data_IF_923050032590
#
_entry.id   IF_923050032590
#
_cell.length_a   1.000
_cell.length_b   1.000
_cell.length_c   1.000
_cell.angle_alpha   90.00
_cell.angle_beta   90.00
_cell.angle_gamma   90.00
#
_symmetry.space_group_name_H-M   'P 1'
#
loop_
_entity.id
_entity.type
_entity.pdbx_description
1 polymer ?
#
# COMPACT_ATOMS: atom_id res chain seq x y z
N UNK A 1 11.50 -50.53 44.72
CA UNK A 1 11.76 -48.84 44.23
C UNK A 1 12.07 -48.98 43.44
N UNK A 2 12.05 -47.82 42.21
CA UNK A 2 12.25 -47.75 41.34
C UNK A 2 12.12 -48.53 39.97
N UNK A 3 11.47 -48.83 39.27
CA UNK A 3 11.49 -49.53 37.71
C UNK A 3 9.77 -49.64 37.48
N UNK A 4 8.84 -48.11 37.26
CA UNK A 4 7.75 -47.76 36.84
C UNK A 4 7.10 -46.37 36.55
N UNK A 5 8.12 -45.59 36.50
CA UNK A 5 7.69 -44.19 36.07
C UNK A 5 8.55 -43.08 35.49
N UNK A 6 9.63 -43.90 34.10
CA UNK A 6 9.70 -42.91 33.37
C UNK A 6 8.66 -43.22 31.51
N UNK A 7 7.71 -43.86 31.44
CA UNK A 7 7.07 -43.94 30.17
C UNK A 7 5.49 -43.26 29.98
N UNK A 8 5.44 -41.80 30.82
CA UNK A 8 4.15 -41.37 30.84
C UNK A 8 4.72 -39.89 30.97
N UNK A 9 5.35 -39.34 30.55
CA UNK A 9 5.60 -38.04 31.17
C UNK A 9 6.85 -37.11 29.85
N UNK A 10 6.70 -37.41 28.47
CA UNK A 10 6.87 -37.23 27.06
C UNK A 10 5.76 -37.53 26.03
N UNK A 11 4.86 -37.01 26.67
CA UNK A 11 3.51 -36.91 25.21
C UNK A 11 2.35 -36.00 25.72
N UNK A 12 3.15 -34.70 26.06
CA UNK A 12 2.30 -33.90 26.46
C UNK A 12 2.98 -32.47 26.11
N UNK A 13 3.70 -31.86 24.85
CA UNK A 13 3.68 -30.66 24.36
C UNK A 13 4.01 -30.32 23.01
N UNK A 14 4.23 -31.25 22.34
CA UNK A 14 3.95 -31.46 20.65
C UNK A 14 2.21 -30.66 20.16
N UNK A 15 1.73 -29.92 21.32
CA UNK A 15 0.82 -29.50 20.04
C UNK A 15 1.75 -27.92 19.53
N UNK A 16 2.42 -28.43 18.66
CA UNK A 16 3.48 -27.44 17.54
C UNK A 16 1.98 -26.98 16.78
N UNK A 17 1.62 -25.84 16.91
CA UNK A 17 0.17 -25.29 16.18
C UNK A 17 1.12 -25.03 15.29
N UNK A 18 1.18 -25.85 13.89
CA UNK A 18 1.92 -25.77 12.40
C UNK A 18 1.00 -24.48 11.83
N UNK A 19 1.90 -23.57 12.49
CA UNK A 19 1.37 -22.19 12.10
C UNK A 19 1.31 -22.28 10.13
N UNK A 20 0.00 -22.50 10.12
CA UNK A 20 -0.45 -22.33 8.45
C UNK A 20 0.68 -21.23 7.73
N UNK A 21 1.74 -21.48 6.78
CA UNK A 21 2.34 -20.73 6.18
C UNK A 21 1.31 -19.31 5.92
N UNK A 22 1.77 -18.28 5.92
CA UNK A 22 1.00 -17.39 5.53
C UNK A 22 1.02 -16.67 4.00
N UNK A 23 -0.24 -17.04 3.30
CA UNK A 23 -0.61 -16.39 2.28
C UNK A 23 0.20 -15.12 1.65
N UNK A 24 0.92 -15.28 0.41
CA UNK A 24 1.72 -14.19 0.14
C UNK A 24 0.79 -12.57 0.18
N UNK A 25 0.02 -12.81 -0.61
CA UNK A 25 -0.73 -11.37 -0.67
C UNK A 25 -2.05 -10.99 -1.01
N UNK A 26 -2.76 -10.00 -0.25
CA UNK A 26 -4.07 -9.83 -0.49
C UNK A 26 -4.12 -8.49 -1.14
N UNK A 27 -5.34 -8.59 -2.05
CA UNK A 27 -5.79 -7.21 -2.67
C UNK A 27 -7.22 -7.08 -2.51
N UNK A 28 -6.89 -5.51 -1.62
CA UNK A 28 -8.16 -5.34 -1.04
C UNK A 28 -9.17 -4.29 -1.35
N UNK A 29 -10.07 -5.33 -1.85
CA UNK A 29 -11.58 -3.95 -2.48
C UNK A 29 -12.58 -3.70 -1.19
N UNK A 30 -12.50 -2.42 -1.47
CA UNK A 30 -13.28 -1.56 -0.70
C UNK A 30 -14.94 -1.32 -1.22
N UNK A 31 -16.06 -2.36 -0.26
CA UNK A 31 -17.04 -1.53 -0.41
C UNK A 31 -17.79 -0.54 -0.41
N UNK A 32 -16.65 -0.24 0.61
CA UNK A 32 -17.28 1.12 1.30
C UNK A 32 -16.51 2.18 0.90
N UNK A 33 -16.04 2.15 -0.32
CA UNK A 33 -15.21 2.94 -1.63
C UNK A 33 -16.32 3.01 -2.55
N UNK A 34 -16.72 1.90 -2.99
CA UNK A 34 -17.66 1.34 -4.30
C UNK A 34 -19.03 2.23 -3.53
N UNK A 35 -19.59 2.03 -2.42
CA UNK A 35 -20.68 2.79 -2.23
C UNK A 35 -20.83 4.55 -2.22
N UNK A 36 -19.47 5.11 -2.53
CA UNK A 36 -19.18 6.51 -2.53
C UNK A 36 -19.09 7.01 -3.88
N UNK A 37 -19.91 7.01 -5.32
CA UNK A 37 -19.72 6.84 -6.85
C UNK A 37 -19.75 7.91 -6.73
N UNK A 38 -20.08 9.32 -5.93
CA UNK A 38 -19.85 10.38 -6.62
C UNK A 38 -18.93 11.09 -6.24
N UNK A 39 -17.95 10.20 -5.19
CA UNK A 39 -16.49 10.81 -5.05
C UNK A 39 -15.09 9.79 -5.71
N UNK A 40 -15.80 8.57 -6.29
CA UNK A 40 -15.27 7.78 -6.44
C UNK A 40 -15.31 6.75 -7.69
N UNK A 41 -15.98 7.48 -8.47
CA UNK A 41 -16.78 6.87 -10.09
C UNK A 41 -16.22 5.64 -10.45
N UNK A 42 -14.77 5.62 -10.58
CA UNK A 42 -13.83 4.80 -11.25
C UNK A 42 -13.65 3.59 -10.31
N UNK A 43 -13.66 3.73 -8.94
CA UNK A 43 -13.39 2.84 -7.99
C UNK A 43 -13.45 1.40 -8.74
N UNK A 44 -14.53 1.25 -8.95
CA UNK A 44 -14.58 -0.44 -9.35
C UNK A 44 -14.18 -0.81 -10.57
N UNK A 45 -14.01 0.27 -11.90
CA UNK A 45 -13.33 -0.35 -12.72
C UNK A 45 -11.77 -0.11 -12.70
N UNK A 46 -11.36 0.45 -11.89
CA UNK A 46 -9.99 0.46 -11.89
C UNK A 46 -9.43 -0.72 -11.08
N UNK A 47 -10.37 -1.07 -10.10
CA UNK A 47 -9.96 -2.11 -9.26
C UNK A 47 -9.96 -3.76 -10.08
N UNK A 48 -10.85 -3.52 -11.03
CA UNK A 48 -11.25 -4.42 -11.87
C UNK A 48 -9.99 -4.44 -12.85
N UNK A 49 -9.53 -3.82 -13.51
CA UNK A 49 -8.41 -3.32 -13.82
C UNK A 49 -6.90 -3.83 -12.92
N UNK A 50 -6.88 -3.12 -12.05
CA UNK A 50 -5.90 -3.19 -11.58
C UNK A 50 -5.52 -5.41 -11.46
N UNK A 51 -6.35 -5.42 -10.88
CA UNK A 51 -6.81 -7.28 -10.83
C UNK A 51 -6.17 -7.70 -11.33
N UNK A 52 -6.91 -7.72 -12.72
CA UNK A 52 -6.55 -8.29 -14.04
C UNK A 52 -4.97 -8.49 -14.36
N UNK A 53 -4.23 -7.04 -14.27
CA UNK A 53 -3.00 -6.80 -14.16
C UNK A 53 -2.32 -7.06 -13.73
N UNK A 54 -2.20 -7.06 -12.54
CA UNK A 54 -1.77 -7.69 -11.43
C UNK A 54 -1.93 -9.43 -11.30
N UNK A 55 -2.57 -10.09 -11.75
CA UNK A 55 -2.78 -11.38 -12.25
C UNK A 55 -2.04 -11.93 -13.25
N UNK A 56 -1.55 -10.73 -13.98
CA UNK A 56 -0.21 -11.11 -15.10
C UNK A 56 1.13 -12.29 -14.28
N UNK A 57 1.51 -11.56 -13.52
CA UNK A 57 2.87 -11.39 -12.76
C UNK A 57 2.95 -11.79 -11.27
N UNK A 58 1.94 -12.00 -10.42
CA UNK A 58 1.50 -12.44 -9.01
C UNK A 58 0.27 -12.61 -8.63
N UNK A 59 0.58 -13.75 -7.57
CA UNK A 59 -0.45 -14.62 -6.95
C UNK A 59 -0.87 -14.11 -6.08
N UNK A 60 -2.07 -13.79 -5.73
CA UNK A 60 -2.51 -13.14 -4.74
C UNK A 60 -4.66 -13.14 -4.58
N UNK A 61 -4.91 -13.39 -3.24
CA UNK A 61 -6.39 -13.37 -3.04
C UNK A 61 -6.87 -12.06 -2.81
N UNK A 62 -8.38 -12.10 -3.47
CA UNK A 62 -9.10 -10.95 -3.03
C UNK A 62 -10.24 -10.64 -1.97
N UNK A 63 -9.83 -9.73 -0.99
CA UNK A 63 -10.46 -9.82 0.10
C UNK A 63 -11.39 -8.58 -0.03
N UNK A 64 -12.36 -8.27 1.17
CA UNK A 64 -12.82 -7.29 0.92
C UNK A 64 -13.11 -6.20 2.74
N UNK A 65 -13.36 -4.91 2.52
CA UNK A 65 -13.34 -4.32 3.93
C UNK A 65 -13.83 -5.17 5.21
N UNK A 66 -14.92 -5.71 4.88
CA UNK A 66 -15.65 -6.58 5.59
C UNK A 66 -14.88 -8.12 6.14
N UNK A 67 -14.20 -8.91 5.38
CA UNK A 67 -13.17 -10.10 5.51
C UNK A 67 -12.07 -8.85 6.11
N UNK A 68 -11.34 -7.58 6.26
CA UNK A 68 -10.11 -7.23 6.75
C UNK A 68 -10.57 -6.82 8.47
N UNK A 69 -11.77 -6.77 8.69
CA UNK A 69 -12.73 -6.62 9.64
C UNK A 69 -13.44 -7.69 10.10
N UNK A 70 -12.97 -8.92 9.82
CA UNK A 70 -13.42 -9.92 10.17
C UNK A 70 -12.31 -10.67 10.72
N UNK A 71 -10.86 -9.86 10.38
CA UNK A 71 -9.44 -10.55 10.72
C UNK A 71 -8.71 -10.95 9.67
N UNK A 72 -8.99 -11.15 8.35
CA UNK A 72 -8.67 -11.96 7.28
C UNK A 72 -7.26 -11.69 7.28
N UNK A 73 -6.73 -10.59 7.25
CA UNK A 73 -5.28 -10.17 7.59
C UNK A 73 -4.29 -11.30 8.21
N UNK A 74 -4.49 -11.64 9.09
CA UNK A 74 -3.48 -12.61 9.54
C UNK A 74 -3.09 -13.90 8.94
N UNK A 75 -3.82 -14.30 7.86
CA UNK A 75 -3.24 -14.94 7.18
C UNK A 75 -2.60 -14.21 6.19
N UNK A 76 -2.08 -13.29 5.85
CA UNK A 76 -1.13 -12.44 4.90
C UNK A 76 -0.26 -12.08 5.51
N UNK A 77 0.86 -12.47 4.66
CA UNK A 77 2.27 -11.52 4.34
C UNK A 77 1.98 -10.02 3.98
N UNK A 78 1.25 -9.94 2.68
CA UNK A 78 1.13 -8.13 2.22
C UNK A 78 -0.36 -8.16 1.91
N UNK A 79 -0.74 -7.02 2.09
CA UNK A 79 -1.83 -6.71 1.48
C UNK A 79 -1.95 -4.52 0.57
N UNK A 80 -2.72 -4.81 -0.37
CA UNK A 80 -2.72 -3.87 -1.13
C UNK A 80 -4.25 -3.33 -1.07
N UNK A 81 -4.13 -1.85 -0.63
CA UNK A 81 -5.24 -0.79 -1.14
C UNK A 81 -5.21 -0.22 -1.94
N UNK A 82 -5.90 -0.32 -3.09
CA UNK A 82 -5.60 0.45 -4.20
C UNK A 82 -6.90 1.77 -3.98
N UNK A 83 -5.98 2.68 -3.32
CA UNK A 83 -7.38 3.65 -3.24
C UNK A 83 -8.40 3.43 -2.50
N UNK A 84 -8.65 3.09 -1.25
CA UNK A 84 -9.49 2.50 -0.75
C UNK A 84 -9.46 3.49 0.34
N UNK A 85 -10.62 4.50 0.09
CA UNK A 85 -10.69 5.87 0.36
C UNK A 85 -11.68 6.51 1.57
N UNK A 86 -11.85 5.00 1.99
CA UNK A 86 -13.39 5.33 2.50
C UNK A 86 -12.62 4.22 3.55
N UNK A 87 -12.81 4.25 5.04
CA UNK A 87 -12.63 3.62 6.19
C UNK A 87 -13.51 3.66 7.32
N UNK A 88 -13.51 2.57 8.10
CA UNK A 88 -14.64 2.72 9.29
C UNK A 88 -13.19 2.24 10.33
N UNK A 89 -14.11 2.17 11.85
CA UNK A 89 -12.87 2.23 12.87
C UNK A 89 -12.20 0.91 12.76
N UNK A 90 -12.85 0.36 13.09
CA UNK A 90 -12.82 -1.41 12.26
C UNK A 90 -11.90 -2.37 11.63
N UNK A 91 -11.48 -1.47 10.68
CA UNK A 91 -11.16 -1.92 9.68
C UNK A 91 -9.74 -1.16 9.62
N UNK A 92 -9.39 -0.30 10.26
CA UNK A 92 -8.66 0.57 10.99
C UNK A 92 -7.72 -0.15 11.69
N UNK A 93 -8.29 -0.38 12.93
CA UNK A 93 -7.76 -1.13 13.84
C UNK A 93 -7.49 -2.50 13.38
N UNK A 94 -8.06 -2.91 12.30
CA UNK A 94 -6.86 -4.64 11.62
C UNK A 94 -6.12 -4.10 10.89
N UNK A 95 -5.87 -2.72 10.35
CA UNK A 95 -4.98 -2.29 9.18
C UNK A 95 -3.36 -2.39 10.40
N UNK A 96 -3.59 -1.52 11.30
CA UNK A 96 -2.79 -1.33 12.75
C UNK A 96 -2.43 -2.86 13.67
N UNK A 97 -2.92 -3.57 13.42
CA UNK A 97 -3.07 -4.85 14.21
C UNK A 97 -2.21 -5.46 13.09
N UNK A 98 -2.51 -5.32 11.58
CA UNK A 98 -1.37 -6.50 10.48
C UNK A 98 -0.51 -6.11 10.78
N UNK A 99 -0.13 -4.41 11.17
CA UNK A 99 1.59 -4.12 10.80
C UNK A 99 2.34 -4.56 11.75
N UNK A 100 1.43 -3.95 13.19
CA UNK A 100 2.01 -4.64 14.18
C UNK A 100 2.27 -6.27 14.77
N UNK A 101 1.75 -6.90 13.82
CA UNK A 101 2.22 -8.04 13.66
C UNK A 101 3.26 -8.48 12.39
N UNK A 102 4.12 -7.87 11.56
CA UNK A 102 4.52 -7.66 10.80
C UNK A 102 4.33 -8.04 9.64
N UNK A 103 3.57 -7.82 9.23
CA UNK A 103 2.63 -7.78 8.03
C UNK A 103 3.06 -6.29 7.52
N UNK A 104 2.73 -6.50 5.97
CA UNK A 104 3.56 -5.23 5.09
C UNK A 104 2.05 -4.52 4.35
N UNK A 105 2.03 -3.45 4.33
CA UNK A 105 1.36 -2.65 3.45
C UNK A 105 1.61 -1.20 2.57
N UNK A 106 0.78 -1.69 1.53
CA UNK A 106 0.75 -0.65 0.32
C UNK A 106 -0.77 0.27 0.32
N UNK A 107 -0.41 1.51 -0.13
CA UNK A 107 -1.52 2.52 -0.01
C UNK A 107 -1.15 3.62 -1.08
N UNK A 108 -2.34 4.44 -1.78
CA UNK A 108 -2.09 5.11 -2.51
C UNK A 108 -2.61 5.97 -2.63
N UNK A 109 -2.68 7.62 -2.92
CA UNK A 109 -3.92 8.49 -3.61
C UNK A 109 -4.35 8.71 -1.96
N UNK A 110 -5.69 8.45 -2.24
CA UNK A 110 -6.88 8.91 -1.29
C UNK A 110 -7.38 8.02 -0.10
N UNK A 111 -6.54 6.68 -0.16
CA UNK A 111 -6.27 5.44 1.08
C UNK A 111 -6.87 5.90 2.23
N UNK A 112 -7.44 6.04 2.95
CA UNK A 112 -7.85 5.76 4.11
C UNK A 112 -7.97 7.66 4.32
N UNK A 113 -8.80 8.37 3.57
CA UNK A 113 -9.04 9.84 3.68
C UNK A 113 -10.74 9.96 4.08
N UNK A 114 -11.33 9.29 4.19
CA UNK A 114 -12.75 9.41 4.16
C UNK A 114 -13.04 8.89 5.49
N UNK A 115 -14.18 9.29 6.64
CA UNK A 115 -14.97 8.58 7.12
C UNK A 115 -15.70 7.65 6.39
N UNK A 116 -16.67 6.89 7.01
CA UNK A 116 -17.97 6.11 6.18
C UNK A 116 -18.82 6.59 5.71
N UNK A 117 -18.96 7.72 6.30
CA UNK A 117 -20.23 8.93 6.16
C UNK A 117 -19.64 9.39 4.99
N UNK A 118 -17.97 9.55 4.06
CA UNK A 118 -18.11 10.39 2.86
C UNK A 118 -17.48 11.31 3.30
N UNK A 119 -17.32 11.85 4.74
CA UNK A 119 -16.92 13.33 5.43
C UNK A 119 -15.38 12.63 5.03
N UNK A 120 -14.67 14.13 4.84
CA UNK A 120 -12.73 14.16 4.65
C UNK A 120 -13.02 14.56 6.38
N UNK A 121 -11.45 13.71 6.26
CA UNK A 121 -10.52 13.88 7.78
C UNK A 121 -9.41 13.31 7.50
N UNK A 122 -8.20 13.64 7.90
CA UNK A 122 -6.75 13.28 7.97
C UNK A 122 -6.54 12.15 7.57
N UNK A 123 -5.84 11.41 7.23
CA UNK A 123 -5.35 9.96 6.91
C UNK A 123 -5.53 8.86 7.76
N UNK A 124 -6.05 8.16 7.74
CA UNK A 124 -6.79 7.48 9.18
C UNK A 124 -5.29 6.37 9.06
N UNK A 125 -4.51 6.18 8.43
CA UNK A 125 -3.39 5.15 8.45
C UNK A 125 -2.08 6.17 7.65
N UNK A 126 -2.22 7.00 8.60
CA UNK A 126 -1.23 8.22 8.51
C UNK A 126 -0.08 7.83 9.07
N UNK A 127 0.06 7.05 10.61
CA UNK A 127 1.22 6.94 11.15
C UNK A 127 1.66 5.25 10.58
N UNK A 128 0.87 4.66 10.24
CA UNK A 128 1.44 3.45 9.35
C UNK A 128 2.48 4.05 7.92
N UNK A 129 2.46 4.79 7.44
CA UNK A 129 3.04 5.43 6.48
C UNK A 129 3.71 6.61 7.14
N UNK A 130 3.74 7.01 8.18
CA UNK A 130 5.18 8.05 8.78
C UNK A 130 4.81 9.53 7.96
N UNK A 131 3.32 9.93 7.43
CA UNK A 131 3.09 10.80 6.49
C UNK A 131 1.63 11.61 7.51
N UNK A 132 1.57 12.82 7.17
CA UNK A 132 0.67 13.83 7.59
C UNK A 132 -0.18 14.39 6.47
N UNK A 133 -1.87 14.03 6.21
CA UNK A 133 -2.04 14.80 4.90
C UNK A 133 -2.64 15.98 4.88
N UNK A 134 -2.45 16.79 4.18
CA UNK A 134 -2.26 18.29 3.95
C UNK A 134 -3.41 18.81 3.25
N UNK A 135 -3.47 18.41 1.82
CA UNK A 135 -4.38 18.12 0.60
C UNK A 135 -4.39 17.65 -0.80
N UNK A 136 -5.34 17.74 -1.38
CA UNK A 136 -5.49 17.25 -2.50
C UNK A 136 -4.53 18.37 -3.49
N UNK A 137 -3.75 18.48 -4.33
CA UNK A 137 -3.67 19.18 -5.59
C UNK A 137 -3.42 18.25 -7.32
N UNK A 138 -3.72 19.75 -7.80
CA UNK A 138 -3.42 18.91 -9.20
C UNK A 138 -2.74 20.59 -10.27
N UNK A 139 -2.06 21.22 -9.59
CA UNK A 139 -1.47 22.52 -10.07
C UNK A 139 -0.45 22.19 -11.50
N UNK A 140 -0.84 21.91 -12.84
CA UNK A 140 -0.36 22.22 -14.10
C UNK A 140 1.01 22.28 -14.32
N UNK A 141 1.90 23.40 -13.25
CA UNK A 141 3.43 23.68 -13.75
C UNK A 141 4.08 22.60 -12.52
N UNK A 142 3.61 21.38 -11.72
CA UNK A 142 4.06 21.30 -10.49
C UNK A 142 3.66 19.69 -10.73
N UNK A 143 4.80 19.16 -9.82
CA UNK A 143 4.74 17.09 -9.97
C UNK A 143 4.69 16.85 -10.93
N UNK A 144 5.74 17.20 -12.04
CA UNK A 144 6.18 16.74 -13.01
C UNK A 144 7.02 15.36 -13.58
N UNK A 145 7.70 15.46 -11.90
CA UNK A 145 8.73 14.52 -12.60
C UNK A 145 8.59 13.77 -11.22
N UNK A 146 9.24 12.25 -11.04
CA UNK A 146 9.79 12.06 -9.94
C UNK A 146 11.41 11.71 -10.25
N UNK A 147 11.72 12.00 -9.20
CA UNK A 147 13.30 11.99 -8.39
C UNK A 147 13.82 11.44 -7.39
N UNK A 148 14.13 10.07 -8.05
CA UNK A 148 14.69 9.03 -7.02
C UNK A 148 16.22 8.54 -6.66
N UNK A 149 16.73 8.33 -5.41
CA UNK A 149 17.89 7.29 -5.71
C UNK A 149 18.15 5.97 -6.04
N UNK A 150 18.83 5.30 -5.42
CA UNK A 150 19.19 4.05 -5.48
C UNK A 150 17.85 3.07 -4.31
N UNK A 151 17.00 2.30 -4.53
CA UNK A 151 16.58 1.72 -3.73
C UNK A 151 15.62 0.34 -4.69
N UNK A 152 15.06 -0.85 -3.72
CA UNK A 152 14.52 -2.03 -4.56
C UNK A 152 13.78 -1.75 -5.63
N UNK A 153 12.96 -0.98 -5.56
CA UNK A 153 11.46 -0.85 -5.88
C UNK A 153 12.11 0.36 -7.27
N UNK A 154 12.69 0.70 -8.01
CA UNK A 154 13.02 1.52 -8.65
C UNK A 154 14.22 0.66 -9.44
N UNK A 155 14.22 -0.71 -9.20
CA UNK A 155 15.28 -1.44 -10.20
C UNK A 155 14.66 -1.68 -11.22
N UNK A 156 15.83 -1.20 -12.51
CA UNK A 156 15.29 -1.35 -14.00
C UNK A 156 14.43 -0.25 -14.28
N UNK A 157 14.40 0.63 -13.41
CA UNK A 157 13.63 1.89 -13.87
C UNK A 157 14.92 3.33 -14.46
N UNK A 158 14.58 4.21 -14.98
CA UNK A 158 15.30 5.34 -15.39
C UNK A 158 16.37 6.09 -14.03
N UNK A 159 17.66 5.77 -14.52
CA UNK A 159 18.43 6.45 -13.05
C UNK A 159 18.01 7.89 -12.61
N UNK A 160 17.67 8.64 -13.76
CA UNK A 160 17.49 9.93 -13.51
C UNK A 160 16.84 10.37 -13.16
N UNK A 161 15.16 9.45 -12.65
CA UNK A 161 13.83 9.55 -12.28
C UNK A 161 13.30 9.25 -14.02
N UNK A 162 12.20 9.47 -13.15
CA UNK A 162 10.83 9.15 -14.35
C UNK A 162 9.48 10.54 -14.77
N UNK A 163 9.03 10.68 -16.25
CA UNK A 163 8.41 11.49 -16.00
C UNK A 163 6.62 11.44 -15.56
N UNK A 164 5.99 12.40 -14.66
CA UNK A 164 4.88 11.80 -14.48
C UNK A 164 3.41 12.09 -15.49
N UNK A 165 2.56 11.41 -15.41
CA UNK A 165 1.39 11.17 -15.97
C UNK A 165 0.73 12.23 -15.81
N UNK A 166 0.42 12.65 -14.65
CA UNK A 166 -0.72 13.59 -14.38
C UNK A 166 -0.38 14.36 -12.72
N UNK A 167 -0.60 15.26 -13.15
CA UNK A 167 -0.06 16.13 -12.00
C UNK A 167 -1.24 16.26 -10.39
N UNK A 168 -2.34 15.43 -10.64
CA UNK A 168 -2.97 14.95 -9.30
C UNK A 168 -1.71 14.02 -8.27
N UNK A 169 -1.77 14.51 -7.14
CA UNK A 169 -1.54 14.35 -6.09
C UNK A 169 -1.95 14.89 -4.75
N UNK A 170 -1.99 13.72 -3.58
CA UNK A 170 -1.49 13.88 -2.36
C UNK A 170 -1.17 14.72 -1.42
N UNK A 171 -0.58 15.83 -1.10
CA UNK A 171 0.58 16.44 -0.51
C UNK A 171 0.25 16.03 0.91
N UNK A 172 1.56 15.72 1.54
CA UNK A 172 1.51 14.98 2.43
C UNK A 172 2.84 15.88 3.12
N UNK A 173 2.88 16.18 4.60
CA UNK A 173 4.65 16.08 5.43
C UNK A 173 4.68 15.13 5.78
N UNK A 174 5.96 14.82 5.74
CA UNK A 174 6.85 13.55 6.38
C UNK A 174 6.89 13.84 7.40
N UNK A 175 6.91 12.93 8.60
CA UNK A 175 6.76 12.97 10.05
C UNK A 175 8.31 11.87 10.46
N UNK A 176 7.87 10.40 9.93
CA UNK A 176 8.35 9.55 10.49
C UNK A 176 9.11 8.38 9.16
N UNK A 177 8.12 8.39 8.28
CA UNK A 177 8.87 7.97 6.57
C UNK A 177 10.24 8.33 5.94
N UNK A 178 10.83 7.38 5.60
CA UNK A 178 11.90 7.67 4.55
C UNK A 178 10.88 8.21 3.29
N UNK A 179 11.40 9.42 2.70
CA UNK A 179 11.65 9.61 1.39
C UNK A 179 12.30 8.51 -0.10
N UNK A 180 11.42 7.90 -0.73
CA UNK A 180 12.05 7.16 -1.67
C UNK A 180 11.99 8.04 -2.82
N UNK A 181 11.75 9.03 -2.89
CA UNK A 181 11.35 9.70 -3.92
C UNK A 181 10.66 11.02 -3.94
N UNK A 182 10.75 12.18 -4.38
CA UNK A 182 10.52 13.57 -4.30
C UNK A 182 9.77 13.55 -6.14
N UNK A 183 8.98 14.94 -5.91
CA UNK A 183 8.71 15.70 -6.59
C UNK A 183 9.45 16.48 -7.18
N UNK A 184 9.23 16.87 -8.51
CA UNK A 184 10.03 18.03 -9.19
C UNK A 184 8.81 18.53 -10.51
N UNK A 185 9.54 19.81 -10.98
CA UNK A 185 8.40 20.88 -11.86
C UNK A 185 9.08 20.17 -13.17
N UNK A 186 8.46 20.68 -14.45
CA UNK A 186 9.29 20.37 -15.65
C UNK A 186 10.19 19.88 -15.87
N UNK A 187 10.74 21.37 -15.10
CA UNK A 187 12.45 21.44 -15.67
C UNK A 187 13.48 20.09 -14.86
N UNK A 188 12.80 18.85 -14.32
CA UNK A 188 13.39 17.94 -13.76
C UNK A 188 14.32 18.34 -12.26
N UNK A 189 14.59 19.69 -11.91
CA UNK A 189 15.49 19.88 -11.14
C UNK A 189 15.12 20.55 -9.92
N UNK A 190 13.70 21.65 -10.28
CA UNK A 190 13.55 22.72 -9.13
C UNK A 190 12.21 21.65 -8.14
N UNK A 191 12.56 21.33 -6.88
CA UNK A 191 11.43 20.88 -5.76
C UNK A 191 10.22 21.26 -6.23
N UNK A 192 8.78 20.92 -6.06
CA UNK A 192 7.56 21.20 -6.21
C UNK A 192 6.93 21.48 -4.77
N UNK A 193 7.91 21.15 -4.09
CA UNK A 193 7.07 21.71 -2.52
C UNK A 193 8.82 21.90 -1.78
N UNK A 194 8.37 22.52 -0.61
CA UNK A 194 9.46 22.52 0.48
C UNK A 194 9.76 21.01 0.85
N UNK A 195 10.82 20.77 0.90
CA UNK A 195 11.66 19.74 1.18
C UNK A 195 10.47 18.49 2.03
N UNK A 196 10.39 18.85 3.37
CA UNK A 196 9.19 17.99 4.11
C UNK A 196 8.14 18.11 3.53
N UNK A 197 7.90 18.39 2.08
CA UNK A 197 5.64 18.22 1.86
C UNK A 197 6.17 17.75 0.21
N UNK A 198 7.63 17.26 -0.09
CA UNK A 198 7.88 16.93 -1.34
C UNK A 198 8.00 15.23 -1.88
N UNK A 199 8.33 14.50 -0.91
CA UNK A 199 7.77 13.38 -1.18
C UNK A 199 6.67 12.37 -1.53
N UNK A 200 7.10 11.70 -2.36
CA UNK A 200 6.16 11.33 -3.69
C UNK A 200 5.56 9.75 -3.53
N UNK A 201 6.85 9.03 -2.94
CA UNK A 201 6.99 7.94 -2.54
C UNK A 201 7.65 7.64 -1.31
N UNK A 202 7.12 7.24 -0.40
CA UNK A 202 7.46 6.76 1.02
C UNK A 202 7.10 5.72 1.61
N UNK A 203 8.48 4.99 2.37
CA UNK A 203 8.41 3.85 3.35
C UNK A 203 8.05 4.45 4.24
N UNK A 204 7.76 3.46 4.99
CA UNK A 204 7.96 3.14 6.79
C UNK A 204 7.87 1.79 7.60
N UNK A 205 8.41 1.23 8.07
CA UNK A 205 8.72 -0.23 8.15
C UNK A 205 8.05 -1.04 7.41
N UNK A 206 8.27 -0.95 6.52
CA UNK A 206 8.41 -1.45 4.88
C UNK A 206 6.76 -1.56 4.39
N UNK A 207 6.35 -0.63 4.59
CA UNK A 207 5.00 -0.41 4.02
C UNK A 207 4.72 1.14 3.11
N UNK A 208 4.56 0.97 2.14
CA UNK A 208 4.80 2.23 0.74
C UNK A 208 3.68 2.56 0.80
N UNK A 209 3.71 4.24 0.64
CA UNK A 209 2.75 4.68 0.40
C UNK A 209 3.28 5.74 -0.66
N UNK A 210 2.14 5.89 -1.63
CA UNK A 210 2.28 6.82 -3.58
C UNK A 210 1.34 7.69 -3.16
N UNK A 211 1.87 8.63 -3.15
CA UNK A 211 0.92 10.41 -3.44
C UNK A 211 -0.12 10.66 -4.40
N UNK A 212 0.40 9.36 -5.83
CA UNK A 212 -0.97 9.55 -6.55
C UNK A 212 -1.21 8.28 -7.09
N UNK A 213 -2.44 8.33 -8.04
CA UNK A 213 -3.35 7.17 -8.29
C UNK A 213 -2.52 6.14 -9.24
N UNK A 214 -1.30 5.68 -8.66
CA UNK A 214 -0.63 4.93 -9.20
C UNK A 214 -1.21 3.11 -9.93
N UNK A 215 -2.36 2.82 -8.68
CA UNK A 215 -3.23 1.88 -9.28
C UNK A 215 -4.37 2.31 -10.41
N UNK A 216 -3.97 3.07 -11.31
CA UNK A 216 -5.04 3.34 -12.05
C UNK A 216 -4.57 3.03 -13.67
N UNK A 217 -5.37 2.77 -14.34
CA UNK A 217 -5.21 2.13 -15.70
C UNK A 217 -4.27 3.11 -16.21
N UNK A 218 -4.26 4.28 -16.29
CA UNK A 218 -3.27 5.56 -16.42
C UNK A 218 -1.90 5.00 -16.28
N UNK A 219 -1.89 4.59 -15.12
CA UNK A 219 -0.37 4.28 -14.67
C UNK A 219 -0.11 3.16 -14.86
N UNK A 220 -0.63 1.70 -14.88
CA UNK A 220 -0.47 0.37 -14.97
C UNK A 220 -0.09 0.55 -16.22
N UNK A 221 -0.14 0.97 -18.03
CA UNK A 221 -0.19 1.02 -18.63
C UNK A 221 0.42 1.43 -19.57
N UNK A 222 1.71 2.55 -18.54
CA UNK A 222 3.01 3.14 -18.82
C UNK A 222 3.95 2.55 -18.74
N UNK A 223 4.82 1.64 -19.24
CA UNK A 223 6.06 0.58 -18.93
C UNK A 223 7.03 1.51 -17.42
N UNK A 224 6.96 2.35 -17.31
CA UNK A 224 8.17 2.75 -15.92
C UNK A 224 7.70 2.59 -14.78
N UNK A 225 5.55 3.24 -15.02
CA UNK A 225 4.91 3.18 -13.52
C UNK A 225 4.04 1.77 -13.87
N UNK A 226 3.80 0.68 -14.42
CA UNK A 226 3.85 -0.33 -14.25
C UNK A 226 4.91 -1.53 -13.71
N UNK A 227 6.23 -0.92 -14.44
CA UNK A 227 7.52 -1.55 -13.66
C UNK A 227 7.91 -1.90 -11.89
N UNK A 228 7.20 -0.15 -11.92
CA UNK A 228 7.83 0.43 -10.47
C UNK A 228 6.28 -0.42 -9.67
N UNK A 229 5.29 -0.48 -10.01
CA UNK A 229 4.04 -1.29 -9.13
C UNK A 229 4.49 -2.52 -8.94
N UNK A 230 4.91 -3.06 -10.08
CA UNK A 230 5.65 -4.01 -10.16
C UNK A 230 6.76 -4.91 -9.01
N UNK A 231 7.74 -4.27 -9.05
CA UNK A 231 8.78 -3.74 -7.88
C UNK A 231 8.22 -3.98 -6.52
N UNK A 232 7.43 -2.81 -6.53
CA UNK A 232 6.60 -2.87 -5.24
C UNK A 232 5.93 -3.87 -4.47
N UNK A 233 5.12 -4.67 -5.25
CA UNK A 233 4.50 -6.03 -5.01
C UNK A 233 5.97 -6.89 -4.64
N UNK A 234 6.80 -7.06 -5.89
CA UNK A 234 7.87 -7.42 -5.39
C UNK A 234 8.53 -7.32 -4.11
N UNK A 235 8.67 -6.12 -3.35
CA UNK A 235 9.54 -5.70 -2.63
C UNK A 235 8.48 -6.00 -1.08
N UNK A 236 7.08 -5.82 -0.95
CA UNK A 236 6.36 -6.14 -0.43
C UNK A 236 5.94 -7.83 -0.03
N UNK A 237 5.90 -8.65 -1.17
CA UNK A 237 6.02 -9.71 -0.98
C UNK A 237 6.26 -10.94 -2.12
N UNK A 238 7.85 -10.86 -1.95
CA UNK A 238 8.35 -11.75 -2.97
C UNK A 238 8.09 -12.77 -2.97
N UNK A 239 7.06 -13.70 -2.62
CA UNK A 239 6.62 -14.98 -2.45
C UNK A 239 5.30 -15.31 -3.16
N UNK A 240 4.56 -13.75 -3.40
CA UNK A 240 3.74 -13.51 -4.44
C UNK A 240 3.96 -13.47 -6.21
N UNK A 241 5.28 -13.31 -6.50
CA UNK A 241 5.60 -13.05 -7.44
C UNK A 241 5.59 -14.48 -8.40
N UNK A 242 4.98 -14.59 -9.86
CA UNK A 242 5.38 -15.45 -10.84
C UNK A 242 6.57 -15.74 -11.53
#
# INVERSE_FOLDING_TARGET
MKRFFCSMLILLMLVSGVALAKKPLALVQSFKTMDKPVNYPNYPSDFEYLKNWLSEFATFDIITDLDVEDGALKNYEAAILPDNAVMGEDEIDAYFDFVDRGGKLFACFSASLRKEDGSLTSFQLADLFGVTWERWTNEKDKHKYILFESHKIFKDLPKDGIDNISSSTQLVTLNQGEELATWTNADKYTPSQADEKNACIIENEGCIYVTFPISTPLYLDDPNFGKLFINIVEYLSPNAMK
#
